data_IF_942005269336
#
_entry.id   IF_942005269336
#
_cell.length_a   1.000
_cell.length_b   1.000
_cell.length_c   1.000
_cell.angle_alpha   90.00
_cell.angle_beta   90.00
_cell.angle_gamma   90.00
#
_symmetry.space_group_name_H-M   'P 1'
#
loop_
_entity.id
_entity.type
_entity.pdbx_description
1 polymer ?
#
# COMPACT_ATOMS: atom_id res chain seq x y z
N UNK A 1 -13.30 -86.49 -9.68
CA UNK A 1 -14.48 -85.88 -9.39
C UNK A 1 -13.86 -83.84 -8.94
N UNK A 2 -13.65 -83.15 -9.85
CA UNK A 2 -13.07 -82.27 -9.39
C UNK A 2 -13.87 -81.08 -9.68
N UNK A 3 -14.34 -80.27 -8.08
CA UNK A 3 -14.95 -79.32 -7.96
C UNK A 3 -14.32 -78.18 -8.32
N UNK A 4 -14.74 -77.44 -9.79
CA UNK A 4 -14.32 -75.91 -10.09
C UNK A 4 -14.97 -74.92 -9.24
N UNK A 5 -14.31 -74.25 -7.72
CA UNK A 5 -14.51 -73.24 -7.53
C UNK A 5 -14.59 -72.08 -8.51
N UNK A 6 -15.39 -71.16 -8.14
CA UNK A 6 -15.71 -69.98 -9.16
C UNK A 6 -15.38 -68.62 -8.12
N UNK A 7 -14.38 -67.74 -8.57
CA UNK A 7 -14.04 -66.37 -8.09
C UNK A 7 -14.78 -65.62 -8.47
N UNK A 8 -15.26 -64.63 -7.54
CA UNK A 8 -16.31 -63.61 -8.01
C UNK A 8 -15.53 -62.09 -8.35
N UNK A 9 -14.89 -61.67 -9.36
CA UNK A 9 -14.91 -60.51 -9.86
C UNK A 9 -15.48 -59.32 -8.82
N UNK A 10 -14.50 -58.50 -8.13
CA UNK A 10 -14.52 -57.48 -7.21
C UNK A 10 -14.06 -56.45 -8.26
N UNK A 11 -15.64 -55.26 -8.92
CA UNK A 11 -15.26 -54.63 -9.78
C UNK A 11 -14.79 -53.24 -8.58
N UNK A 12 -13.85 -52.69 -8.26
CA UNK A 12 -13.29 -51.59 -7.19
C UNK A 12 -13.18 -50.05 -8.34
N UNK A 13 -14.64 -49.59 -8.10
CA UNK A 13 -15.17 -48.22 -8.33
C UNK A 13 -13.89 -47.09 -7.65
N UNK A 14 -13.03 -46.63 -9.10
CA UNK A 14 -11.95 -45.39 -8.08
C UNK A 14 -13.03 -44.08 -8.70
N UNK A 15 -13.65 -43.67 -7.42
CA UNK A 15 -13.75 -42.42 -7.49
C UNK A 15 -13.47 -41.26 -7.08
N UNK A 16 -12.98 -40.62 -8.55
CA UNK A 16 -12.12 -39.51 -8.68
C UNK A 16 -13.07 -38.38 -7.80
N UNK A 17 -12.01 -38.14 -6.85
CA UNK A 17 -12.49 -37.13 -6.07
C UNK A 17 -11.79 -35.70 -6.84
N UNK A 18 -12.45 -35.21 -7.80
CA UNK A 18 -11.94 -33.67 -8.14
C UNK A 18 -11.82 -32.95 -6.43
N UNK A 19 -10.67 -32.77 -6.27
CA UNK A 19 -9.93 -31.51 -5.18
C UNK A 19 -10.61 -30.18 -5.72
N UNK A 20 -11.18 -29.03 -5.63
CA UNK A 20 -11.24 -27.92 -6.36
C UNK A 20 -10.06 -27.17 -5.40
N UNK A 21 -9.22 -27.27 -5.83
CA UNK A 21 -7.73 -26.27 -5.48
C UNK A 21 -8.40 -25.16 -5.36
N UNK A 22 -8.63 -24.47 -4.56
CA UNK A 22 -8.63 -22.91 -4.46
C UNK A 22 -7.13 -22.42 -4.81
N UNK A 23 -7.04 -22.34 -5.29
CA UNK A 23 -5.47 -21.59 -5.67
C UNK A 23 -5.61 -20.13 -5.03
N UNK A 24 -5.76 -19.65 -4.13
CA UNK A 24 -5.59 -18.27 -3.52
C UNK A 24 -4.18 -17.52 -3.58
N UNK A 25 -3.50 -17.56 -5.10
CA UNK A 25 -2.55 -16.85 -5.19
C UNK A 25 -3.05 -15.25 -5.48
N UNK A 26 -2.68 -14.80 -4.86
CA UNK A 26 -2.58 -13.47 -4.61
C UNK A 26 -1.61 -12.75 -5.36
N UNK A 27 -2.05 -12.73 -6.76
CA UNK A 27 -1.18 -12.33 -7.64
C UNK A 27 -0.58 -10.98 -7.13
N UNK A 28 0.72 -10.60 -6.66
CA UNK A 28 1.62 -9.50 -6.08
C UNK A 28 1.12 -8.15 -7.81
N UNK A 29 0.22 -7.00 -7.21
CA UNK A 29 0.23 -6.30 -8.05
C UNK A 29 1.21 -5.58 -8.64
N UNK A 30 1.44 -5.06 -9.91
CA UNK A 30 2.81 -4.54 -10.38
C UNK A 30 2.81 -3.20 -10.08
N UNK A 31 4.07 -2.88 -9.60
CA UNK A 31 4.92 -1.11 -9.07
C UNK A 31 3.80 0.04 -9.74
N UNK A 32 2.59 0.29 -9.56
CA UNK A 32 1.95 1.23 -10.22
C UNK A 32 0.47 0.95 -10.75
N UNK A 33 0.64 -0.38 -10.87
CA UNK A 33 -1.06 -0.87 -11.11
C UNK A 33 -2.11 -1.13 -10.18
N UNK A 34 -3.12 -0.76 -10.37
CA UNK A 34 -4.13 -1.20 -9.56
C UNK A 34 -4.74 -2.30 -9.44
N UNK A 35 -4.61 -2.35 -8.00
CA UNK A 35 -4.86 -4.12 -7.36
C UNK A 35 -6.45 -3.91 -7.47
N UNK A 36 -6.98 -5.16 -8.12
CA UNK A 36 -8.29 -5.17 -8.24
C UNK A 36 -9.27 -5.32 -6.87
N UNK A 37 -10.30 -4.65 -6.80
CA UNK A 37 -11.26 -4.03 -5.73
C UNK A 37 -11.25 -5.15 -4.58
N UNK A 38 -11.66 -6.18 -4.86
CA UNK A 38 -11.59 -7.33 -4.15
C UNK A 38 -10.39 -7.94 -3.49
N UNK A 39 -9.41 -7.61 -3.73
CA UNK A 39 -7.92 -8.17 -3.39
C UNK A 39 -7.79 -6.84 -2.78
N UNK A 40 -7.86 -5.39 -2.58
CA UNK A 40 -7.16 -4.61 -1.48
C UNK A 40 -7.49 -5.23 0.14
N UNK A 41 -6.49 -4.28 0.70
CA UNK A 41 -6.28 -4.63 1.96
C UNK A 41 -6.03 -2.99 2.77
N UNK A 42 -7.01 -3.04 3.46
CA UNK A 42 -7.10 -2.18 4.60
C UNK A 42 -5.98 -2.17 5.26
N UNK A 43 -5.14 -0.69 5.49
CA UNK A 43 -3.91 -1.30 6.78
C UNK A 43 -4.50 -1.25 8.14
N UNK A 44 -3.88 -1.92 8.92
CA UNK A 44 -4.35 -1.66 10.60
C UNK A 44 -4.23 -0.40 10.95
N UNK A 45 -4.86 0.19 12.06
CA UNK A 45 -5.34 1.52 12.37
C UNK A 45 -3.93 2.66 12.88
N UNK A 46 -3.87 3.50 11.85
CA UNK A 46 -2.92 4.56 11.47
C UNK A 46 -3.36 5.52 12.00
N UNK A 47 -2.35 5.63 13.26
CA UNK A 47 -2.64 7.36 13.95
C UNK A 47 -1.18 7.43 14.20
N UNK A 48 -1.08 8.79 14.50
CA UNK A 48 0.16 9.47 15.35
C UNK A 48 0.42 10.41 15.44
N UNK A 49 1.59 11.04 15.67
CA UNK A 49 1.85 12.55 16.41
C UNK A 49 2.25 12.95 14.69
N UNK A 50 2.04 14.08 13.84
CA UNK A 50 2.67 14.88 13.28
C UNK A 50 4.28 15.47 13.63
N UNK A 51 4.87 16.09 12.44
CA UNK A 51 6.06 16.30 12.57
C UNK A 51 5.88 17.73 13.75
N UNK A 52 4.96 18.40 13.41
CA UNK A 52 4.59 19.77 14.14
C UNK A 52 3.50 19.38 15.75
N UNK A 53 3.35 18.18 15.73
CA UNK A 53 3.24 17.74 17.75
C UNK A 53 1.46 17.11 17.46
N UNK A 54 1.01 17.44 16.17
CA UNK A 54 -0.46 17.52 16.05
C UNK A 54 -0.92 15.79 16.44
N UNK A 55 -1.82 15.26 16.58
CA UNK A 55 -2.74 13.96 16.51
C UNK A 55 -3.39 13.72 15.40
N UNK A 56 -2.92 13.28 14.49
CA UNK A 56 -3.79 12.75 12.87
C UNK A 56 -4.01 11.29 13.25
N UNK A 57 -4.85 11.15 12.81
CA UNK A 57 -5.28 9.58 12.34
C UNK A 57 -6.08 9.30 10.70
N UNK A 58 -5.52 8.50 10.25
CA UNK A 58 -6.14 8.40 8.51
C UNK A 58 -7.17 8.16 8.60
N UNK A 59 -8.14 7.70 9.74
CA UNK A 59 -9.74 7.53 9.45
C UNK A 59 -10.13 9.01 9.00
N UNK A 60 -9.28 10.39 9.83
CA UNK A 60 -9.87 11.32 9.49
C UNK A 60 -10.02 11.60 7.92
N UNK A 61 -9.28 11.02 7.11
CA UNK A 61 -9.47 11.24 5.30
C UNK A 61 -10.70 9.91 5.16
N UNK A 62 -11.66 9.37 5.65
CA UNK A 62 -12.15 8.59 5.29
C UNK A 62 -13.46 8.96 4.07
N UNK A 63 -13.88 8.37 3.10
CA UNK A 63 -14.15 8.90 2.17
C UNK A 63 -13.30 9.41 0.65
N UNK A 64 -11.96 9.78 1.03
CA UNK A 64 -11.43 10.60 -0.11
C UNK A 64 -10.05 9.73 -0.54
N UNK A 65 -9.55 9.78 -1.58
CA UNK A 65 -8.49 9.33 -2.02
C UNK A 65 -7.10 9.38 -1.29
N UNK A 66 -6.26 8.74 -0.90
CA UNK A 66 -4.91 9.43 0.16
C UNK A 66 -4.06 8.83 -0.55
N UNK A 67 -3.11 9.39 -0.78
CA UNK A 67 -1.74 9.26 -0.83
C UNK A 67 -0.68 9.27 0.07
N UNK A 68 -0.31 8.08 0.37
CA UNK A 68 0.64 8.02 1.35
C UNK A 68 2.20 7.57 1.42
N UNK A 69 2.77 8.73 1.67
CA UNK A 69 4.54 8.63 1.03
C UNK A 69 5.58 8.12 2.23
N UNK A 70 6.18 7.21 2.55
CA UNK A 70 7.05 7.05 3.19
C UNK A 70 8.13 6.93 3.21
N UNK A 71 9.36 8.12 4.05
CA UNK A 71 10.31 8.51 3.54
C UNK A 71 11.02 8.98 4.90
N UNK A 72 12.35 9.75 4.71
CA UNK A 72 13.23 10.06 5.34
C UNK A 72 14.26 11.04 5.22
N UNK A 73 14.59 11.96 5.76
CA UNK A 73 15.57 13.32 5.69
C UNK A 73 16.58 12.97 5.12
N UNK A 74 17.48 11.64 5.35
CA UNK A 74 18.86 10.62 4.79
C UNK A 74 18.52 10.06 3.25
N UNK A 75 17.69 9.83 3.51
CA UNK A 75 17.25 9.18 2.10
C UNK A 75 17.44 10.12 0.58
N UNK A 76 18.43 9.89 -0.04
CA UNK A 76 18.66 10.06 -0.95
C UNK A 76 17.08 10.27 -2.55
N UNK A 77 17.03 9.08 -2.72
CA UNK A 77 16.06 8.86 -3.77
C UNK A 77 14.45 9.95 -3.06
N UNK A 78 14.15 9.78 -1.66
CA UNK A 78 12.93 10.75 -1.73
C UNK A 78 12.77 11.70 -1.68
N UNK A 79 14.43 12.56 -1.59
CA UNK A 79 15.05 13.91 -1.81
C UNK A 79 14.53 14.42 -3.27
N UNK A 80 14.69 13.46 -4.08
CA UNK A 80 14.47 13.54 -5.59
C UNK A 80 13.21 13.53 -6.30
N UNK A 81 12.23 12.41 -5.45
CA UNK A 81 10.68 12.34 -5.60
C UNK A 81 10.03 13.30 -4.95
N UNK A 82 10.54 14.10 -3.55
CA UNK A 82 9.31 15.28 -3.35
C UNK A 82 9.26 16.83 -3.92
N UNK A 83 9.54 17.24 -5.06
CA UNK A 83 9.08 18.54 -5.89
C UNK A 83 7.54 17.52 -6.44
N UNK A 84 7.85 16.22 -6.83
CA UNK A 84 7.08 15.73 -7.64
C UNK A 84 5.78 15.56 -7.31
N UNK A 85 5.88 14.74 -6.01
CA UNK A 85 4.44 14.77 -4.71
C UNK A 85 4.29 15.94 -4.83
N UNK A 86 4.84 17.07 -4.41
CA UNK A 86 4.32 18.58 -3.56
C UNK A 86 3.38 18.60 -5.22
N UNK A 87 3.97 18.77 -6.01
CA UNK A 87 3.24 19.19 -7.58
C UNK A 87 2.28 18.67 -7.60
N UNK A 88 1.97 17.47 -7.64
CA UNK A 88 0.56 16.28 -7.45
C UNK A 88 -0.34 17.26 -6.63
N UNK A 89 0.31 16.72 -5.06
CA UNK A 89 -0.71 17.46 -3.99
C UNK A 89 -1.33 18.64 -4.69
N UNK A 90 -0.81 20.03 -4.77
CA UNK A 90 -1.30 21.22 -4.75
C UNK A 90 -2.24 21.13 -6.19
N UNK A 91 -2.05 20.52 -6.95
CA UNK A 91 -2.97 20.30 -8.41
C UNK A 91 -4.13 19.40 -7.73
N UNK A 92 -4.20 18.36 -6.71
CA UNK A 92 -5.19 17.74 -6.49
C UNK A 92 -5.55 18.02 -5.07
N UNK A 93 -4.83 18.71 -3.88
CA UNK A 93 -5.40 19.36 -2.54
C UNK A 93 -7.22 19.11 -2.51
N UNK A 94 -8.05 19.30 -3.40
CA UNK A 94 -9.27 20.17 -3.11
C UNK A 94 -10.13 18.51 -2.72
N UNK A 95 -9.42 17.24 -3.68
CA UNK A 95 -10.46 15.96 -3.40
C UNK A 95 -9.12 14.85 -3.30
N UNK A 96 -7.80 15.07 -3.22
CA UNK A 96 -7.15 13.95 -2.80
C UNK A 96 -6.35 14.51 -1.40
N UNK A 97 -5.95 13.68 -0.50
CA UNK A 97 -5.87 13.68 0.83
C UNK A 97 -4.29 13.16 0.44
N UNK A 98 -2.98 14.08 1.03
CA UNK A 98 -2.02 13.34 0.85
C UNK A 98 -1.37 13.92 2.56
N UNK A 99 -0.87 12.30 2.91
CA UNK A 99 0.01 11.83 4.34
C UNK A 99 1.61 11.43 4.05
N UNK A 100 2.63 12.35 4.46
CA UNK A 100 4.14 11.49 4.60
C UNK A 100 3.75 10.31 5.97
N UNK A 101 4.68 9.77 5.61
CA UNK A 101 5.47 8.99 6.97
C UNK A 101 6.67 9.18 7.09
N UNK A 102 6.99 9.54 8.18
CA UNK A 102 8.77 10.26 8.53
C UNK A 102 9.63 9.12 8.91
N UNK A 103 9.80 7.91 8.59
CA UNK A 103 10.15 6.74 9.52
C UNK A 103 11.73 6.67 9.53
N UNK A 104 12.66 6.20 10.73
CA UNK A 104 13.80 6.39 11.27
C UNK A 104 14.09 7.65 11.04
N UNK A 105 14.16 8.69 11.74
CA UNK A 105 14.62 9.67 11.47
C UNK A 105 14.48 10.82 13.07
N UNK A 106 15.17 12.00 12.75
CA UNK A 106 15.41 12.90 13.79
C UNK A 106 14.32 14.35 13.38
N UNK A 107 13.28 14.46 14.46
CA UNK A 107 13.02 15.24 14.07
C UNK A 107 12.48 16.90 13.19
N UNK A 108 13.77 17.19 14.04
CA UNK A 108 14.44 18.35 13.55
C UNK A 108 15.24 18.00 11.64
N UNK A 109 15.76 16.89 11.48
CA UNK A 109 16.23 16.29 10.10
C UNK A 109 14.93 16.75 9.06
N UNK A 110 13.51 15.93 9.81
CA UNK A 110 12.21 15.89 8.83
C UNK A 110 12.34 17.03 8.65
N UNK A 111 11.98 18.14 9.72
CA UNK A 111 11.44 19.65 9.55
C UNK A 111 12.22 20.02 8.51
N UNK A 112 14.24 19.61 8.47
CA UNK A 112 14.64 20.48 7.82
C UNK A 112 14.46 20.11 6.32
N UNK A 113 14.21 18.99 5.83
CA UNK A 113 13.36 18.56 4.79
C UNK A 113 12.46 19.22 4.17
N UNK A 114 11.54 19.09 4.93
CA UNK A 114 10.21 19.81 4.42
C UNK A 114 10.27 20.78 4.29
N UNK A 115 11.30 21.75 5.04
CA UNK A 115 11.19 23.34 4.49
C UNK A 115 11.91 23.41 3.43
N UNK A 116 13.00 22.61 3.22
CA UNK A 116 13.71 22.60 1.98
C UNK A 116 13.16 22.15 0.43
N UNK A 117 12.25 20.91 0.64
CA UNK A 117 11.47 20.62 -0.34
C UNK A 117 10.30 21.13 -0.70
N UNK A 118 9.85 22.44 0.34
CA UNK A 118 8.25 22.85 0.06
C UNK A 118 6.93 21.65 0.22
N UNK A 119 7.19 20.50 0.72
CA UNK A 119 6.35 19.66 1.52
C UNK A 119 5.57 20.48 2.09
N UNK A 120 3.91 20.51 1.20
CA UNK A 120 3.40 21.17 2.42
C UNK A 120 1.60 20.43 3.26
N UNK A 121 1.95 18.99 2.64
CA UNK A 121 0.97 17.95 2.90
C UNK A 121 1.61 17.98 4.37
N UNK A 122 0.65 17.03 5.76
CA UNK A 122 0.66 16.62 6.67
C UNK A 122 1.99 15.43 6.59
N UNK A 123 3.05 15.35 7.95
CA UNK A 123 3.56 13.85 7.85
C UNK A 123 3.72 13.30 9.36
N UNK A 124 3.57 12.23 9.37
CA UNK A 124 3.47 11.23 10.70
C UNK A 124 4.91 11.27 11.29
N UNK A 125 5.25 11.13 12.54
CA UNK A 125 6.81 10.93 12.75
C UNK A 125 6.78 9.84 13.33
N UNK A 126 7.52 8.53 12.63
CA UNK A 126 7.44 7.35 12.85
C UNK A 126 8.71 6.52 13.25
N UNK A 127 9.20 7.36 14.28
CA UNK A 127 10.92 7.29 14.54
C UNK A 127 11.07 5.58 14.96
N UNK A 128 10.55 5.01 14.97
CA UNK A 128 10.58 3.41 15.51
C UNK A 128 9.98 2.53 14.49
N UNK A 129 9.12 3.22 13.27
CA UNK A 129 8.43 2.76 12.05
C UNK A 129 7.22 1.84 12.80
N UNK A 130 6.73 1.95 13.76
CA UNK A 130 5.59 0.97 14.37
C UNK A 130 4.18 1.74 13.12
N UNK A 131 4.15 2.85 12.79
CA UNK A 131 3.01 3.14 11.80
C UNK A 131 3.31 2.18 10.76
N UNK A 132 4.37 2.31 10.19
CA UNK A 132 4.86 1.56 8.74
C UNK A 132 4.43 0.09 9.05
N UNK A 133 4.49 -1.04 10.09
CA UNK A 133 3.97 -2.31 10.28
C UNK A 133 2.71 -1.83 10.42
N UNK A 134 1.92 -1.14 10.32
CA UNK A 134 0.21 -1.07 10.07
C UNK A 134 0.04 -1.56 8.63
N UNK A 135 1.30 -1.42 7.88
CA UNK A 135 0.61 -1.71 6.34
C UNK A 135 1.72 -2.38 6.07
N UNK A 136 1.06 -3.70 6.12
CA UNK A 136 1.48 -5.18 5.41
C UNK A 136 2.09 -5.32 4.09
N UNK A 137 2.02 -4.45 3.20
CA UNK A 137 2.48 -4.03 2.01
C UNK A 137 3.65 -3.65 2.07
N UNK A 138 4.14 -2.91 2.88
CA UNK A 138 5.26 -1.96 2.52
C UNK A 138 6.21 -2.61 3.72
N UNK A 139 7.21 -2.71 3.07
CA UNK A 139 8.80 -3.27 3.56
C UNK A 139 9.03 -1.73 4.33
N UNK A 140 9.24 -1.69 5.49
CA UNK A 140 9.71 -0.56 6.32
C UNK A 140 11.38 -0.33 5.84
N UNK A 141 12.08 -0.76 5.35
CA UNK A 141 13.33 -0.85 5.03
C UNK A 141 13.27 -0.39 3.64
N UNK A 142 12.68 -0.58 2.43
CA UNK A 142 12.60 0.40 1.19
C UNK A 142 11.93 1.83 1.33
N UNK A 143 12.97 2.38 1.04
CA UNK A 143 12.22 3.92 1.22
C UNK A 143 13.19 4.58 0.08
N UNK A 144 12.05 5.28 -0.96
CA UNK A 144 11.00 5.62 -0.86
C UNK A 144 9.55 4.33 -0.92
N UNK A 145 8.68 4.85 -0.41
CA UNK A 145 7.35 3.91 -1.25
C UNK A 145 6.48 4.91 -1.06
N UNK A 146 5.47 4.99 -1.91
CA UNK A 146 4.43 5.32 -2.10
C UNK A 146 3.26 4.81 -2.27
N UNK A 147 1.70 4.81 -1.49
CA UNK A 147 1.00 4.49 -1.80
C UNK A 147 -0.54 4.47 -2.22
N UNK A 148 -1.36 4.14 -2.89
CA UNK A 148 -2.71 5.40 -3.18
C UNK A 148 -3.73 4.40 -2.81
N UNK A 149 -4.31 5.01 -1.27
CA UNK A 149 -5.38 4.22 -0.78
C UNK A 149 -6.58 4.83 -1.26
N UNK A 150 -7.66 3.93 -1.67
CA UNK A 150 -9.45 4.33 -2.40
C UNK A 150 -10.19 5.13 -0.98
N UNK A 151 -11.30 5.51 -1.43
CA UNK A 151 -11.83 5.66 -0.49
C UNK A 151 -12.47 4.94 0.85
N UNK A 152 -12.61 3.98 0.51
CA UNK A 152 -12.55 3.02 2.09
C UNK A 152 -11.47 2.52 2.69
N UNK A 153 -10.06 3.34 2.33
CA UNK A 153 -8.87 3.60 3.11
C UNK A 153 -8.14 1.92 2.30
N UNK A 154 -8.12 1.23 1.32
CA UNK A 154 -7.89 0.57 1.34
C UNK A 154 -6.75 0.42 0.01
N UNK A 155 -5.26 -0.32 0.20
CA UNK A 155 -3.90 -0.03 -0.84
C UNK A 155 -4.55 -0.15 -2.49
N UNK A 156 -5.31 0.42 -3.07
CA UNK A 156 -5.11 0.48 -4.38
C UNK A 156 -4.24 0.54 -5.38
N UNK A 157 -3.08 1.15 -4.94
CA UNK A 157 -1.78 1.23 -5.81
C UNK A 157 -0.81 1.39 -5.27
N UNK A 158 0.76 0.75 -5.26
CA UNK A 158 1.92 0.74 -4.72
C UNK A 158 3.22 0.90 -5.83
N UNK A 159 3.70 1.84 -5.33
CA UNK A 159 5.20 2.73 -5.83
C UNK A 159 6.47 2.08 -4.44
N UNK A 160 6.91 0.84 -5.26
CA UNK A 160 8.15 0.83 -4.53
C UNK A 160 9.46 1.12 -4.90
N UNK A 161 10.14 2.07 -4.47
CA UNK A 161 10.84 2.92 -4.34
C UNK A 161 10.57 4.84 -5.53
N UNK A 162 10.98 5.35 -5.61
CA UNK A 162 10.90 6.94 -6.36
C UNK A 162 9.68 6.35 -7.65
N UNK A 163 8.81 7.41 -7.10
CA UNK A 163 8.23 8.26 -8.15
C UNK A 163 8.07 9.45 -8.81
N UNK A 164 7.94 9.31 -9.87
CA UNK A 164 7.88 10.78 -11.19
C UNK A 164 6.04 10.70 -11.03
N UNK A 165 6.02 12.15 -10.95
CA UNK A 165 4.31 12.52 -11.26
C UNK A 165 4.02 12.08 -12.65
N UNK A 166 4.84 11.96 -13.69
CA UNK A 166 4.71 11.00 -14.73
C UNK A 166 3.53 9.62 -14.74
N UNK A 167 4.34 8.98 -13.73
CA UNK A 167 3.79 7.67 -13.07
C UNK A 167 2.51 7.57 -11.65
N UNK A 168 2.48 8.85 -10.91
CA UNK A 168 1.87 8.83 -10.28
C UNK A 168 0.55 9.63 -10.46
N UNK A 169 0.26 10.78 -11.26
CA UNK A 169 -0.75 11.09 -11.76
C UNK A 169 -1.84 10.52 -12.84
N UNK A 170 -1.50 9.47 -13.80
CA UNK A 170 -2.12 8.49 -13.76
C UNK A 170 -2.91 7.03 -13.30
N UNK A 171 -2.05 7.34 -12.37
CA UNK A 171 -2.52 6.04 -11.71
C UNK A 171 -3.50 6.81 -10.25
N UNK A 172 -3.13 7.69 -9.99
CA UNK A 172 -4.24 8.66 -9.02
C UNK A 172 -5.54 8.96 -9.93
N UNK A 173 -5.21 9.33 -10.75
CA UNK A 173 -6.59 9.83 -11.68
C UNK A 173 -7.50 8.57 -11.76
N UNK A 174 -7.08 7.20 -11.95
CA UNK A 174 -7.57 6.12 -12.17
C UNK A 174 -8.63 5.67 -10.64
N UNK A 175 -7.67 6.01 -9.66
CA UNK A 175 -8.42 5.62 -8.60
C UNK A 175 -9.52 6.95 -8.27
N UNK A 176 -9.07 7.99 -8.39
CA UNK A 176 -10.03 8.55 -7.93
C UNK A 176 -11.43 8.76 -9.21
N UNK A 177 -11.45 8.31 -10.00
CA UNK A 177 -12.14 7.81 -11.24
C UNK A 177 -13.59 6.76 -10.83
N UNK A 178 -12.78 5.92 -9.70
CA UNK A 178 -13.85 5.11 -9.11
C UNK A 178 -14.72 5.64 -8.18
N UNK A 179 -15.93 4.95 -8.33
CA UNK A 179 -17.02 4.86 -7.32
C UNK A 179 -17.57 4.05 -6.32
#
# INVERSE_FOLDING_TARGET
MIRRAAMPAFLAAVALTLTAGCSGGGTAAKPGEPVPVDDRQSPAAVKGETLEGEQLDLASYDGKVVVVNFWASWCGPCRAEAPALEATYQENKDEVAFLGVDIKDTRDGAKAFVRKYGNSYPSLFDPEGKITQSFSSVNPGALPTTLILDREGRVAVQFPGMVSKARLDPALAKIVAER
#
